data_IF_071906319797
#
_entry.id   IF_071906319797
#
_cell.length_a   1.000
_cell.length_b   1.000
_cell.length_c   1.000
_cell.angle_alpha   90.00
_cell.angle_beta   90.00
_cell.angle_gamma   90.00
#
_symmetry.space_group_name_H-M   'P 1'
#
loop_
_entity.id
_entity.type
_entity.pdbx_description
1 polymer ?
#
# COMPACT_ATOMS: atom_id res chain seq x y z
N UNK A 1 -23.87 -20.26 -1.27
CA UNK A 1 -22.10 -20.09 -1.61
C UNK A 1 -21.82 -21.30 -0.88
N UNK A 2 -21.09 -22.38 -0.81
CA UNK A 2 -20.39 -23.04 -0.48
C UNK A 2 -19.08 -23.34 -0.40
N UNK A 3 -18.64 -24.23 0.72
CA UNK A 3 -17.30 -23.77 0.96
C UNK A 3 -16.70 -25.10 1.78
N UNK A 4 -15.28 -25.74 1.62
CA UNK A 4 -15.03 -27.02 2.03
C UNK A 4 -13.67 -26.70 2.84
N UNK A 5 -13.37 -27.02 4.13
CA UNK A 5 -12.06 -27.27 4.47
C UNK A 5 -11.72 -28.60 5.16
N UNK A 6 -10.80 -28.86 4.82
CA UNK A 6 -10.33 -30.23 5.78
C UNK A 6 -9.98 -30.15 6.95
N UNK A 7 -10.70 -30.98 7.73
CA UNK A 7 -10.31 -31.06 9.00
C UNK A 7 -11.98 -32.01 10.03
N UNK A 8 -11.99 -31.89 11.44
CA UNK A 8 -12.87 -32.55 11.59
C UNK A 8 -13.89 -31.85 12.72
N UNK A 9 -13.73 -30.55 12.52
CA UNK A 9 -14.44 -29.47 13.37
C UNK A 9 -14.42 -28.33 12.12
N UNK A 10 -15.05 -27.30 12.28
CA UNK A 10 -15.40 -26.00 12.19
C UNK A 10 -15.87 -25.36 12.95
N UNK A 11 -15.53 -23.90 13.05
CA UNK A 11 -15.86 -22.81 13.98
C UNK A 11 -16.51 -21.86 12.97
N UNK A 12 -18.13 -21.50 13.16
CA UNK A 12 -18.47 -20.76 11.83
C UNK A 12 -19.39 -19.46 12.49
N UNK A 13 -18.86 -17.95 12.54
CA UNK A 13 -19.67 -17.37 12.94
C UNK A 13 -20.38 -16.36 12.06
N UNK A 14 -21.78 -15.97 12.55
CA UNK A 14 -22.68 -15.44 11.94
C UNK A 14 -23.45 -13.86 12.73
N UNK A 15 -22.32 -12.72 11.57
CA UNK A 15 -22.57 -11.52 12.42
C UNK A 15 -23.45 -10.93 11.82
N UNK A 16 -25.02 -11.01 12.43
CA UNK A 16 -26.32 -10.03 11.98
C UNK A 16 -26.23 -8.60 12.86
N UNK A 17 -26.53 -7.85 12.27
CA UNK A 17 -27.15 -6.19 12.15
C UNK A 17 -28.24 -5.39 11.29
N UNK A 18 -29.15 -4.92 11.74
CA UNK A 18 -30.31 -4.25 10.80
C UNK A 18 -29.73 -3.28 9.93
N UNK A 19 -28.45 -2.94 9.97
CA UNK A 19 -27.82 -1.73 9.21
C UNK A 19 -26.10 -2.69 9.08
N UNK A 20 -25.24 -2.00 8.22
CA UNK A 20 -23.53 -2.46 7.71
C UNK A 20 -23.42 -1.80 9.38
N UNK A 21 -23.52 -0.46 9.63
CA UNK A 21 -22.73 -0.16 10.69
C UNK A 21 -22.87 -1.19 12.18
N UNK A 22 -23.90 -1.34 12.16
CA UNK A 22 -24.12 -2.55 13.44
C UNK A 22 -23.38 -4.02 13.01
N UNK A 23 -23.20 -4.01 12.25
CA UNK A 23 -22.70 -5.55 11.62
C UNK A 23 -21.56 -5.33 11.55
N UNK A 24 -20.30 -4.22 11.48
CA UNK A 24 -19.27 -3.80 11.45
C UNK A 24 -18.89 -3.56 13.16
N UNK A 25 -19.72 -2.45 13.92
CA UNK A 25 -19.56 -2.51 15.17
C UNK A 25 -19.59 -3.78 16.13
N UNK A 26 -20.49 -4.65 15.83
CA UNK A 26 -20.26 -6.33 16.16
C UNK A 26 -19.06 -7.63 15.98
N UNK A 27 -18.69 -6.82 14.16
CA UNK A 27 -17.89 -7.69 14.01
C UNK A 27 -16.50 -7.41 14.66
N UNK A 28 -16.41 -6.02 14.74
CA UNK A 28 -14.81 -5.60 15.13
C UNK A 28 -14.93 -5.15 16.33
N UNK A 29 -15.98 -5.74 17.35
CA UNK A 29 -16.00 -5.94 18.69
C UNK A 29 -15.64 -7.38 19.48
N UNK A 30 -15.83 -8.58 18.21
CA UNK A 30 -15.35 -9.26 18.35
C UNK A 30 -13.62 -9.69 18.08
N UNK A 31 -13.19 -9.10 16.53
CA UNK A 31 -12.11 -9.12 16.15
C UNK A 31 -10.91 -8.11 16.70
N UNK A 32 -11.21 -6.91 17.52
CA UNK A 32 -10.42 -5.79 17.72
C UNK A 32 -10.66 -4.99 16.99
N UNK A 33 -10.83 -3.21 17.66
CA UNK A 33 -11.48 -2.04 16.44
C UNK A 33 -9.75 -1.81 16.34
N UNK A 34 -10.02 -1.18 14.65
CA UNK A 34 -8.88 -0.87 14.51
C UNK A 34 -8.19 0.31 14.62
N UNK A 35 -7.05 0.85 14.66
CA UNK A 35 -6.73 2.21 14.92
C UNK A 35 -7.22 2.75 13.84
N UNK A 36 -7.27 4.21 14.71
CA UNK A 36 -7.52 5.79 14.01
C UNK A 36 -6.22 5.82 12.56
N UNK A 37 -6.38 5.92 11.65
CA UNK A 37 -5.03 6.31 10.74
C UNK A 37 -5.00 7.78 10.40
N UNK A 38 -3.84 8.16 10.50
CA UNK A 38 -3.44 9.35 9.99
C UNK A 38 -4.04 10.36 9.02
N UNK A 39 -4.15 11.40 9.04
CA UNK A 39 -5.05 12.43 7.98
C UNK A 39 -4.52 12.02 6.85
N UNK A 40 -3.35 11.73 6.62
CA UNK A 40 -2.57 11.62 5.28
C UNK A 40 -2.48 10.25 4.32
N UNK A 41 -3.02 9.52 5.17
CA UNK A 41 -3.09 7.85 4.58
C UNK A 41 -4.31 8.03 3.73
N UNK A 42 -5.78 9.06 4.07
CA UNK A 42 -6.63 9.01 3.40
C UNK A 42 -6.80 10.11 2.30
N UNK A 43 -5.22 10.50 1.78
CA UNK A 43 -4.65 11.44 0.41
C UNK A 43 -5.13 10.56 -0.62
N UNK A 44 -4.13 10.96 -1.80
CA UNK A 44 -4.23 10.71 -2.84
C UNK A 44 -2.52 9.46 -2.73
N UNK A 45 -2.90 8.36 -3.34
CA UNK A 45 -1.53 7.09 -3.29
C UNK A 45 -1.65 7.14 -4.69
N UNK A 46 -0.13 7.12 -5.18
CA UNK A 46 0.27 6.90 -6.68
C UNK A 46 0.75 5.64 -7.01
N UNK A 47 0.91 4.80 -8.03
CA UNK A 47 1.58 4.02 -7.89
C UNK A 47 1.74 3.81 -9.17
N UNK A 48 3.01 3.65 -10.02
CA UNK A 48 3.09 3.37 -11.35
C UNK A 48 3.36 1.72 -11.83
N UNK A 49 3.01 0.83 -11.03
CA UNK A 49 3.06 -0.89 -10.98
C UNK A 49 2.81 -0.92 -12.59
N UNK A 50 3.41 -2.13 -13.17
CA UNK A 50 2.68 -2.63 -14.68
C UNK A 50 2.89 -1.58 -15.63
N UNK A 51 2.71 -0.17 -15.49
CA UNK A 51 2.75 0.58 -16.30
C UNK A 51 4.17 1.48 -16.90
N UNK A 52 5.03 1.21 -16.21
CA UNK A 52 6.15 2.03 -16.66
C UNK A 52 7.69 0.97 -15.86
N UNK A 53 8.79 0.91 -16.52
CA UNK A 53 9.62 0.71 -15.59
C UNK A 53 10.22 1.65 -14.87
N UNK A 54 10.65 0.38 -13.66
CA UNK A 54 10.70 1.30 -12.25
C UNK A 54 11.98 1.82 -11.69
N UNK A 55 12.46 3.00 -11.73
CA UNK A 55 13.74 3.33 -11.37
C UNK A 55 13.57 4.64 -11.03
N UNK A 56 14.35 5.51 -10.28
CA UNK A 56 14.25 6.58 -9.96
C UNK A 56 14.05 7.82 -10.80
N UNK A 57 14.66 7.90 -11.78
CA UNK A 57 14.10 9.00 -13.12
C UNK A 57 12.50 8.79 -13.31
N UNK A 58 12.01 7.51 -13.56
CA UNK A 58 10.73 6.93 -13.49
C UNK A 58 9.98 7.76 -12.76
N UNK A 59 10.06 7.32 -11.15
CA UNK A 59 9.34 7.96 -9.96
C UNK A 59 9.38 9.32 -10.08
N UNK A 60 10.64 9.86 -10.09
CA UNK A 60 10.63 11.47 -10.15
C UNK A 60 9.92 12.10 -10.85
N UNK A 61 10.03 12.08 -12.30
CA UNK A 61 8.98 12.40 -13.57
C UNK A 61 7.91 12.28 -13.12
N UNK A 62 7.10 11.33 -12.52
CA UNK A 62 5.34 11.22 -12.10
C UNK A 62 5.06 12.29 -11.20
N UNK A 63 6.12 12.03 -9.88
CA UNK A 63 6.09 13.02 -8.56
C UNK A 63 6.21 14.39 -8.99
N UNK A 64 7.09 14.57 -10.02
CA UNK A 64 7.35 16.24 -10.60
C UNK A 64 5.99 16.98 -11.57
N UNK A 65 5.62 15.69 -11.96
CA UNK A 65 4.45 16.19 -12.94
C UNK A 65 2.92 16.10 -12.46
N UNK A 66 3.31 15.31 -11.23
CA UNK A 66 1.83 15.52 -10.26
C UNK A 66 2.10 17.40 -9.58
N UNK A 67 3.31 17.58 -9.43
CA UNK A 67 3.30 19.04 -8.63
C UNK A 67 3.26 20.08 -9.90
N UNK A 68 3.56 19.84 -10.82
CA UNK A 68 3.61 20.94 -11.96
C UNK A 68 2.01 21.04 -12.12
N UNK A 69 1.40 20.16 -11.39
CA UNK A 69 -0.09 20.29 -12.00
C UNK A 69 -1.34 20.60 -10.92
N UNK A 70 -0.32 21.11 -9.86
CA UNK A 70 -1.06 21.26 -8.53
C UNK A 70 -1.70 19.88 -7.86
N UNK A 71 -1.08 19.18 -8.01
CA UNK A 71 -2.24 17.67 -8.27
C UNK A 71 -1.67 17.67 -6.98
N UNK A 72 -1.95 17.28 -5.50
CA UNK A 72 -1.74 16.65 -3.94
C UNK A 72 -1.49 15.68 -4.10
N UNK A 73 0.01 15.03 -4.04
CA UNK A 73 0.32 13.80 -4.04
C UNK A 73 1.02 13.39 -2.82
N UNK A 74 0.68 12.22 -1.83
CA UNK A 74 0.91 12.71 -0.45
C UNK A 74 0.91 10.94 -0.09
N UNK A 75 1.29 10.23 -0.93
CA UNK A 75 2.28 8.91 -0.89
C UNK A 75 2.13 8.50 -2.33
N UNK A 76 3.63 7.80 -2.29
CA UNK A 76 4.02 7.32 -3.82
C UNK A 76 4.25 5.87 -2.80
N UNK A 77 3.44 4.92 -4.02
CA UNK A 77 3.43 3.12 -3.24
C UNK A 77 4.53 2.92 -4.43
N UNK A 78 5.72 2.07 -3.71
CA UNK A 78 6.43 1.31 -4.77
C UNK A 78 5.72 -0.31 -4.37
N UNK A 79 5.24 -1.01 -6.09
CA UNK A 79 5.04 -2.21 -5.78
C UNK A 79 6.20 -2.99 -6.25
N UNK A 80 5.99 -4.45 -6.29
CA UNK A 80 7.03 -5.64 -5.85
C UNK A 80 8.20 -4.92 -6.81
N UNK A 81 8.36 -4.30 -7.73
CA UNK A 81 9.33 -4.15 -8.51
C UNK A 81 9.78 -3.40 -8.30
N UNK A 82 10.43 -3.22 -6.65
CA UNK A 82 11.72 -2.41 -6.36
C UNK A 82 12.80 -3.33 -6.25
N UNK A 83 12.27 -4.26 -5.72
CA UNK A 83 13.08 -5.87 -5.01
C UNK A 83 13.33 -6.30 -6.63
N UNK A 84 14.68 -6.78 -6.67
CA UNK A 84 14.53 -7.50 -7.89
C UNK A 84 13.73 -8.45 -8.11
N UNK A 85 13.86 -8.66 -9.40
CA UNK A 85 12.82 -9.46 -10.48
C UNK A 85 12.40 -10.54 -9.91
N UNK A 86 10.87 -11.89 -9.98
CA UNK A 86 11.37 -12.50 -9.34
C UNK A 86 11.81 -12.76 -7.92
N UNK A 87 12.31 -12.17 -6.98
CA UNK A 87 12.79 -12.51 -5.84
C UNK A 87 12.20 -11.36 -4.68
N UNK A 88 10.75 -11.54 -4.89
CA UNK A 88 9.88 -10.60 -4.09
C UNK A 88 9.43 -10.75 -2.95
N UNK A 89 10.48 -11.64 -2.04
CA UNK A 89 10.30 -11.89 -0.48
C UNK A 89 11.36 -11.78 -0.35
N UNK A 90 12.50 -11.53 -0.82
CA UNK A 90 14.17 -11.45 -0.06
C UNK A 90 14.19 -9.47 0.84
N UNK A 91 13.27 -8.60 0.18
CA UNK A 91 13.26 -7.70 0.71
C UNK A 91 14.63 -6.58 0.68
N UNK A 92 15.11 -7.13 -0.53
CA UNK A 92 16.24 -6.36 -1.41
C UNK A 92 15.93 -5.79 -2.38
N UNK A 93 16.57 -4.36 -2.42
CA UNK A 93 16.78 -3.28 -3.44
C UNK A 93 17.29 -4.01 -4.66
N UNK A 94 16.59 -3.50 -5.95
CA UNK A 94 17.05 -3.92 -7.25
C UNK A 94 18.05 -3.31 -7.57
N UNK A 95 19.65 -3.48 -7.26
CA UNK A 95 20.69 -2.23 -6.89
C UNK A 95 21.25 -1.94 -8.77
N UNK A 96 20.28 -2.83 -10.08
CA UNK A 96 20.32 -2.44 -11.08
C UNK A 96 19.74 -0.75 -11.26
N UNK A 97 18.47 -0.83 -11.08
CA UNK A 97 17.46 0.27 -11.44
C UNK A 97 17.58 1.25 -9.96
N UNK A 98 17.89 0.75 -8.72
CA UNK A 98 17.93 1.62 -7.57
C UNK A 98 19.02 1.56 -6.84
N UNK A 99 20.23 2.04 -7.49
CA UNK A 99 21.33 1.78 -7.04
C UNK A 99 22.23 2.92 -6.03
N UNK A 100 21.22 3.50 -5.43
CA UNK A 100 21.00 4.57 -4.26
C UNK A 100 19.95 4.70 -3.67
N UNK A 101 19.11 3.88 -3.26
CA UNK A 101 17.53 4.18 -2.54
C UNK A 101 17.68 4.59 -1.38
N UNK A 102 18.88 4.59 -0.59
CA UNK A 102 18.70 5.57 0.69
C UNK A 102 18.59 7.03 0.24
N UNK A 103 19.38 7.15 -0.65
CA UNK A 103 19.15 8.42 -0.94
C UNK A 103 18.39 9.24 -1.80
N UNK A 104 17.50 8.33 -2.69
CA UNK A 104 16.27 8.23 -3.35
C UNK A 104 15.37 8.76 -2.56
N UNK A 105 15.02 7.66 -1.33
CA UNK A 105 14.16 7.78 -0.30
C UNK A 105 14.47 9.14 0.64
N UNK A 106 15.65 9.09 0.75
CA UNK A 106 15.33 10.82 1.57
C UNK A 106 15.43 12.22 0.45
N UNK A 107 15.52 12.23 -0.85
CA UNK A 107 14.76 13.39 -1.72
C UNK A 107 13.60 12.86 -2.19
N UNK A 108 13.22 12.22 -1.88
CA UNK A 108 11.33 11.91 -2.27
C UNK A 108 11.04 12.55 -0.72
N UNK A 109 11.36 12.47 1.05
CA UNK A 109 10.90 12.98 1.80
C UNK A 109 10.76 14.27 1.81
N UNK A 110 11.98 14.75 1.53
CA UNK A 110 12.43 16.10 1.59
C UNK A 110 11.25 17.00 0.40
N UNK A 111 10.25 16.03 -0.04
CA UNK A 111 9.02 16.84 -1.25
C UNK A 111 7.35 16.48 -0.12
N UNK A 112 7.48 16.14 1.15
CA UNK A 112 6.68 15.85 2.20
C UNK A 112 5.95 14.71 1.83
N UNK A 113 6.01 13.78 0.69
CA UNK A 113 5.76 12.59 0.44
C UNK A 113 6.16 11.57 1.62
N UNK A 114 5.28 10.51 1.33
CA UNK A 114 5.13 9.53 2.16
C UNK A 114 5.70 8.25 1.18
N UNK A 115 6.18 7.23 1.75
CA UNK A 115 6.64 6.15 0.71
C UNK A 115 6.00 4.96 1.65
N UNK A 116 5.61 4.00 0.79
CA UNK A 116 4.88 2.60 0.97
C UNK A 116 5.75 1.59 -0.08
#
# INVERSE_FOLDING_TARGET
MQFSVPGESLEYFLIYGPTPKEVLSRYTALTGRPALPPPWSFGLWLTTSFTTDYDEATVTHFVDGMAERDIPLHVFHFDCFWMKEFHWCNFEWDARVFPDPRGMLQRLKERVLKIW
#
